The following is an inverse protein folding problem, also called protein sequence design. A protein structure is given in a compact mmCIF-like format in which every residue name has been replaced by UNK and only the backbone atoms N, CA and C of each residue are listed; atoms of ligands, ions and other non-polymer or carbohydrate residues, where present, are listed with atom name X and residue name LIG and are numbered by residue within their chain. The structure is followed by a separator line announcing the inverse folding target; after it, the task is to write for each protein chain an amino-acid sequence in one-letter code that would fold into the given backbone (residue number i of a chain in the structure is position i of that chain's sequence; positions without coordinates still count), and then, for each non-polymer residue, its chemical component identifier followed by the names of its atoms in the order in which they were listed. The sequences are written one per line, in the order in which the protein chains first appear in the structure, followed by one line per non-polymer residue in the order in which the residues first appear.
data_IF_610562680751
#
_entry.id   IF_610562680751
#
_cell.length_a   1.000
_cell.length_b   1.000
_cell.length_c   1.000
_cell.angle_alpha   90.00
_cell.angle_beta   90.00
_cell.angle_gamma   90.00
#
_symmetry.space_group_name_H-M   'P 1'
#
loop_
_entity.id
_entity.type
_entity.pdbx_description
1 polymer ?
#
# COMPACT_ATOMS: atom_id res chain seq x y z
N UNK A 1 14.58 23.69 -9.07
CA UNK A 1 13.36 22.94 -8.35
C UNK A 1 13.41 21.69 -8.58
N UNK A 2 13.68 20.96 -7.98
CA UNK A 2 13.57 19.46 -8.45
C UNK A 2 11.87 18.89 -8.73
N UNK A 3 11.67 18.31 -9.66
CA UNK A 3 10.21 18.18 -9.76
C UNK A 3 10.17 16.59 -9.07
N UNK A 4 8.63 16.63 -8.11
CA UNK A 4 8.76 15.40 -7.04
C UNK A 4 7.65 14.33 -8.05
N UNK A 5 9.00 13.38 -8.03
CA UNK A 5 8.76 11.87 -9.01
C UNK A 5 7.73 11.54 -8.61
N UNK A 6 7.50 10.38 -8.49
CA UNK A 6 6.08 9.28 -8.45
C UNK A 6 6.17 9.15 -6.53
N UNK A 7 5.04 9.14 -5.78
CA UNK A 7 5.18 8.94 -4.22
C UNK A 7 4.75 7.28 -4.39
N UNK A 8 4.96 6.08 -3.79
CA UNK A 8 4.64 4.90 -3.42
C UNK A 8 4.27 4.69 -2.18
N UNK A 9 3.00 4.20 -1.71
CA UNK A 9 2.30 3.96 -0.45
C UNK A 9 2.86 2.63 -0.23
N UNK A 10 3.31 1.79 0.65
CA UNK A 10 3.20 0.67 1.35
C UNK A 10 3.22 0.39 2.60
N UNK A 11 2.91 -0.56 3.16
CA UNK A 11 2.41 -1.11 4.26
C UNK A 11 1.14 -1.78 5.00
N UNK A 12 1.14 -2.50 6.06
CA UNK A 12 0.10 -3.08 6.26
C UNK A 12 -1.26 -2.73 5.62
N UNK A 13 -2.52 -3.98 6.12
CA UNK A 13 -3.86 -3.60 5.25
C UNK A 13 -4.01 -2.48 6.82
N UNK A 14 -4.97 -1.30 6.90
CA UNK A 14 -5.28 -0.71 7.69
C UNK A 14 -4.38 0.55 8.00
N UNK A 15 -3.36 0.48 7.25
CA UNK A 15 -2.10 1.79 7.66
C UNK A 15 -3.01 3.05 7.07
N UNK A 16 -3.85 2.96 5.93
CA UNK A 16 -4.61 3.73 5.80
C UNK A 16 -4.23 4.83 4.06
N UNK A 17 -3.54 3.85 3.38
CA UNK A 17 -2.67 3.99 2.04
C UNK A 17 -3.82 4.95 1.61
N UNK A 18 -4.93 4.13 0.85
CA UNK A 18 -5.73 5.04 -0.07
C UNK A 18 -5.86 6.56 0.28
N UNK A 19 -6.82 6.38 1.51
CA UNK A 19 -6.92 8.03 1.84
C UNK A 19 -5.59 9.02 2.24
N UNK A 20 -4.68 8.58 3.10
CA UNK A 20 -3.97 9.31 2.67
C UNK A 20 -2.99 9.57 1.63
N UNK A 21 -3.37 8.46 0.39
CA UNK A 21 -2.42 8.71 -0.57
C UNK A 21 -3.77 9.57 -1.18
N UNK A 22 -4.89 9.75 -1.48
CA UNK A 22 -5.75 10.62 -1.85
C UNK A 22 -5.55 11.89 -1.42
N UNK A 23 -4.87 12.23 -0.14
CA UNK A 23 -5.02 13.81 0.26
C UNK A 23 -3.44 14.05 -0.31
N UNK A 24 -2.51 13.54 -0.10
CA UNK A 24 -1.35 13.44 -0.62
C UNK A 24 -1.19 14.32 -2.04
N UNK A 25 -1.73 13.44 -2.82
CA UNK A 25 -1.95 13.51 -4.06
C UNK A 25 -2.64 14.96 -4.43
N UNK A 26 -4.28 15.13 -3.62
CA UNK A 26 -4.03 16.34 -4.04
C UNK A 26 -3.72 17.53 -3.62
N UNK A 27 -2.63 17.19 -2.44
CA UNK A 27 -2.15 18.93 -2.24
C UNK A 27 -0.92 18.72 -3.16
N UNK A 28 -0.25 17.45 -3.47
CA UNK A 28 0.99 17.92 -4.02
C UNK A 28 0.45 18.12 -5.79
N UNK A 29 -0.66 18.12 -6.09
CA UNK A 29 -1.66 18.16 -7.73
C UNK A 29 -0.82 17.14 -8.22
N UNK A 30 -1.11 15.37 -7.75
CA UNK A 30 -0.32 14.57 -8.53
C UNK A 30 -1.87 13.62 -8.82
N UNK A 31 -1.55 12.59 -9.79
CA UNK A 31 -2.94 11.60 -9.82
C UNK A 31 -2.65 10.98 -8.94
N UNK A 32 -3.64 10.31 -8.27
CA UNK A 32 -3.75 9.58 -7.03
C UNK A 32 -4.27 8.16 -8.20
N UNK A 33 -3.50 6.93 -7.84
CA UNK A 33 -4.14 5.14 -8.06
C UNK A 33 -3.38 4.35 -7.17
N UNK A 34 -4.54 3.28 -6.94
CA UNK A 34 -4.39 2.73 -6.49
C UNK A 34 -4.46 0.62 -7.23
N UNK A 35 -3.36 0.25 -6.37
CA UNK A 35 -3.20 -1.28 -7.44
C UNK A 35 -4.19 -2.09 -7.18
N UNK A 36 -4.88 -2.25 -5.59
CA UNK A 36 -6.12 -2.88 -5.62
C UNK A 36 -7.22 -2.38 -6.22
N UNK A 37 -7.69 -1.43 -6.41
CA UNK A 37 -9.11 -0.67 -7.13
C UNK A 37 -9.03 -0.42 -8.82
N UNK A 38 -7.26 -0.68 -9.02
CA UNK A 38 -7.06 -0.93 -10.55
C UNK A 38 -7.31 -2.26 -11.20
N UNK A 39 -7.42 -3.28 -9.97
CA UNK A 39 -7.21 -4.67 -10.23
C UNK A 39 -8.74 -4.95 -10.48
N UNK A 40 -9.55 -4.75 -9.66
CA UNK A 40 -10.95 -4.63 -9.59
C UNK A 40 -11.39 -4.13 -10.74
N UNK A 41 -11.24 -2.76 -10.56
CA UNK A 41 -11.86 -1.97 -12.28
C UNK A 41 -11.66 -2.87 -13.23
N UNK A 42 -10.33 -3.48 -14.04
CA UNK A 42 -10.00 -4.10 -14.98
C UNK A 42 -10.68 -5.19 -15.06
N UNK A 43 -11.17 -6.15 -14.27
CA UNK A 43 -11.59 -7.33 -13.56
C UNK A 43 -13.26 -7.12 -13.57
N UNK A 44 -13.42 -6.61 -13.62
CA UNK A 44 -15.03 -6.00 -12.96
C UNK A 44 -15.85 -6.96 -11.46
N UNK A 45 -14.95 -7.61 -10.97
CA UNK A 45 -15.26 -8.13 -10.10
C UNK A 45 -14.19 -7.53 -8.75
N UNK A 46 -14.85 -8.09 -7.60
CA UNK A 46 -13.77 -7.34 -6.13
C UNK A 46 -12.78 -8.65 -5.84
N UNK A 47 -11.80 -8.45 -4.94
CA UNK A 47 -10.59 -9.12 -4.64
C UNK A 47 -11.06 -10.32 -4.12
N UNK A 48 -12.32 -10.90 -3.26
CA UNK A 48 -12.38 -11.91 -2.77
C UNK A 48 -12.73 -12.91 -3.66
N UNK A 49 -13.82 -12.36 -4.75
CA UNK A 49 -14.09 -13.33 -5.70
C UNK A 49 -12.70 -13.82 -6.51
N UNK A 50 -11.92 -12.13 -6.68
CA UNK A 50 -10.51 -13.46 -7.45
C UNK A 50 -9.82 -14.42 -6.86
N UNK A 51 -9.94 -13.94 -5.37
CA UNK A 51 -9.05 -14.78 -4.80
C UNK A 51 -9.66 -16.39 -4.88
N UNK A 52 -11.35 -16.66 -4.72
CA UNK A 52 -12.21 -17.45 -4.65
C UNK A 52 -12.14 -18.10 -6.10
N UNK A 53 -11.70 -17.76 -7.25
CA UNK A 53 -11.62 -17.94 -8.55
C UNK A 53 -10.17 -18.47 -9.14
N UNK A 54 -9.41 -17.77 -8.85
CA UNK A 54 -8.12 -17.87 -9.31
C UNK A 54 -7.27 -18.21 -8.01
N UNK A 55 -7.63 -17.63 -6.96
CA UNK A 55 -6.69 -17.94 -5.49
C UNK A 55 -5.61 -17.00 -5.85
N UNK A 56 -4.50 -17.13 -4.40
CA UNK A 56 -3.74 -16.03 -4.20
C UNK A 56 -2.63 -15.77 -5.64
N UNK A 57 -2.05 -16.78 -5.86
CA UNK A 57 -1.33 -16.82 -7.22
C UNK A 57 -1.50 -16.23 -8.80
N UNK A 58 -3.07 -15.75 -8.53
CA UNK A 58 -3.81 -15.45 -9.69
C UNK A 58 -3.61 -14.14 -9.58
N UNK A 59 -4.22 -13.78 -8.17
CA UNK A 59 -4.23 -12.06 -7.53
C UNK A 59 -3.13 -11.46 -8.18
N UNK A 60 -1.92 -12.60 -7.18
CA UNK A 60 -0.38 -11.63 -7.25
C UNK A 60 0.15 -11.83 -8.32
N UNK A 61 -0.59 -12.31 -9.59
CA UNK A 61 -0.01 -12.11 -11.01
C UNK A 61 -0.50 -10.85 -11.80
N UNK A 62 -1.67 -10.60 -11.13
CA UNK A 62 -2.55 -9.85 -11.73
C UNK A 62 -2.27 -7.98 -11.25
N UNK A 63 -1.81 -8.26 -9.65
CA UNK A 63 -1.16 -7.33 -8.56
C UNK A 63 -0.11 -6.53 -9.74
N UNK A 64 0.99 -8.08 -9.96
CA UNK A 64 2.20 -8.09 -10.43
C UNK A 64 2.38 -7.00 -12.39
N UNK A 65 1.22 -7.10 -12.96
CA UNK A 65 1.23 -6.39 -13.54
C UNK A 65 0.60 -4.92 -13.67
N UNK A 66 -0.36 -4.88 -12.77
CA UNK A 66 -0.60 -3.70 -12.66
C UNK A 66 0.40 -2.52 -11.83
N UNK A 67 0.97 -3.08 -10.99
CA UNK A 67 2.11 -2.10 -10.63
C UNK A 67 3.50 -2.10 -11.40
N UNK A 68 4.01 -3.26 -12.49
CA UNK A 68 4.33 -2.83 -13.66
C UNK A 68 4.07 -1.44 -14.19
N UNK A 69 2.93 -1.58 -14.95
CA UNK A 69 2.42 -0.45 -15.30
C UNK A 69 2.37 0.31 -14.52
N UNK A 70 1.77 0.69 -13.67
CA UNK A 70 1.24 2.06 -13.02
C UNK A 70 2.34 2.86 -12.61
N UNK A 71 3.86 2.20 -11.98
CA UNK A 71 4.68 2.80 -11.81
C UNK A 71 5.69 2.77 -12.82
N UNK A 72 5.41 2.76 -13.78
CA UNK A 72 5.78 3.55 -14.89
C UNK A 72 5.21 5.17 -15.50
N UNK A 73 4.23 5.30 -14.59
CA UNK A 73 3.38 6.93 -14.88
C UNK A 73 4.41 7.76 -14.79
N UNK A 74 4.16 8.52 -15.14
CA UNK A 74 5.38 9.71 -14.47
C UNK A 74 4.05 10.69 -13.65
N UNK A 75 5.13 11.15 -12.39
CA UNK A 75 4.17 11.92 -11.15
C UNK A 75 2.77 11.53 -10.66
N UNK A 76 2.88 10.28 -9.71
CA UNK A 76 2.02 9.68 -9.58
C UNK A 76 2.04 9.64 -7.85
N UNK A 77 1.01 9.31 -7.12
CA UNK A 77 0.56 9.28 -5.86
C UNK A 77 0.45 7.43 -5.92
N UNK A 78 0.80 6.50 -5.95
CA UNK A 78 0.06 5.13 -5.78
C UNK A 78 0.02 4.55 -4.29
N UNK A 79 -0.85 4.20 -3.95
CA UNK A 79 -1.00 3.30 -3.11
C UNK A 79 -1.30 1.61 -3.13
N UNK A 80 -0.44 1.10 -3.09
CA UNK A 80 0.09 -0.50 -3.23
C UNK A 80 -0.87 -1.41 -2.14
N UNK A 81 -1.33 -2.59 -2.21
CA UNK A 81 -1.78 -3.74 -1.44
C UNK A 81 -0.84 -4.30 -0.28
N UNK A 82 -1.38 -4.97 0.48
CA UNK A 82 -0.08 -4.90 1.54
C UNK A 82 0.58 -5.97 1.24
N UNK A 83 0.36 -6.91 0.59
CA UNK A 83 1.46 -7.88 0.12
C UNK A 83 1.92 -7.66 -1.62
N UNK A 84 1.64 -7.11 -2.22
CA UNK A 84 2.58 -6.43 -2.97
C UNK A 84 4.24 -6.32 -2.86
N UNK A 85 4.32 -6.47 -1.85
CA UNK A 85 6.03 -6.13 -1.45
C UNK A 85 6.49 -7.65 -1.62
N UNK A 86 5.43 -8.44 -1.57
CA UNK A 86 6.43 -9.94 -1.77
C UNK A 86 6.89 -10.75 -2.44
N UNK A 87 6.39 -9.48 -3.89
CA UNK A 87 7.39 -10.04 -5.21
C UNK A 87 8.54 -9.36 -5.48
N UNK A 88 9.47 -9.53 -5.67
CA UNK A 88 10.65 -9.46 -5.57
C UNK A 88 10.89 -8.22 -7.22
N UNK A 89 10.08 -8.04 -7.87
CA UNK A 89 10.15 -7.97 -9.11
C UNK A 89 9.27 -6.00 -8.60
N UNK A 90 8.00 -6.27 -8.11
CA UNK A 90 7.28 -5.49 -7.37
C UNK A 90 8.66 -4.50 -6.66
N UNK A 91 8.90 -4.94 -5.67
CA UNK A 91 9.99 -4.13 -4.68
C UNK A 91 11.32 -3.62 -5.74
N UNK A 92 11.24 -3.93 -6.62
CA UNK A 92 12.81 -3.13 -7.79
C UNK A 92 11.73 -2.48 -8.03
N UNK A 93 10.78 -2.29 -8.76
CA UNK A 93 9.85 -1.30 -9.55
C UNK A 93 9.70 0.16 -8.67
N UNK A 94 9.39 -0.28 -7.23
CA UNK A 94 8.91 0.59 -6.43
C UNK A 94 10.16 1.50 -6.18
N UNK A 95 11.29 0.81 -5.86
CA UNK A 95 12.90 1.18 -5.32
C UNK A 95 13.26 2.55 -6.38
N UNK A 96 13.01 1.63 -7.62
CA UNK A 96 13.69 2.67 -9.01
C UNK A 96 12.82 3.64 -9.48
N UNK A 97 11.55 3.75 -9.25
CA UNK A 97 10.87 4.60 -10.39
C UNK A 97 10.44 5.43 -9.54
N UNK A 98 10.41 5.78 -7.97
CA UNK A 98 10.14 6.46 -7.14
C UNK A 98 10.48 6.39 -5.85
N UNK A 99 9.56 7.25 -4.95
CA UNK A 99 10.25 6.86 -3.88
C UNK A 99 9.15 6.65 -3.35
N UNK A 100 9.35 5.77 -2.38
CA UNK A 100 9.17 4.42 -1.16
C UNK A 100 8.32 5.49 0.04
N UNK A 101 6.95 5.37 0.45
CA UNK A 101 6.54 5.68 1.89
C UNK A 101 6.58 4.84 2.46
N UNK A 102 6.68 4.05 3.75
CA UNK A 102 6.10 3.13 4.66
C UNK A 102 5.54 3.26 5.74
N UNK A 103 4.08 3.11 5.58
CA UNK A 103 3.13 3.61 6.41
C UNK A 103 3.16 2.27 7.71
N UNK A 104 3.93 2.58 8.75
CA UNK A 104 3.44 1.65 9.65
C UNK A 104 2.78 1.72 10.53
N UNK A 105 2.00 0.88 11.46
CA UNK A 105 1.08 0.48 11.73
C UNK A 105 0.69 -0.93 12.48
N UNK A 106 0.63 -0.61 14.04
CA UNK A 106 0.49 -1.80 15.00
C UNK A 106 -0.49 -2.99 14.69
N UNK A 107 -0.40 -4.17 15.08
CA UNK A 107 -1.33 -5.14 15.14
C UNK A 107 -2.44 -4.23 15.66
N UNK A 108 -2.55 -4.06 16.94
CA UNK A 108 -3.65 -3.39 17.42
C UNK A 108 -4.83 -2.67 16.76
N UNK A 109 -4.15 -0.80 15.98
CA UNK A 109 -4.79 -0.88 14.90
C UNK A 109 -4.80 -0.99 13.42
N UNK A 110 -4.28 -1.99 13.07
CA UNK A 110 -4.78 -2.89 11.89
C UNK A 110 -6.53 -3.69 12.61
N UNK A 111 -6.17 -4.20 13.64
CA UNK A 111 -7.49 -4.68 13.79
C UNK A 111 -8.41 -3.58 13.87
N UNK A 112 -8.31 -2.56 14.71
CA UNK A 112 -9.51 -1.79 14.70
C UNK A 112 -9.73 -1.16 13.16
N UNK A 113 -9.35 -0.94 12.18
CA UNK A 113 -9.47 0.08 11.02
C UNK A 113 -9.94 -1.34 10.20
N UNK A 114 -9.58 -2.60 10.03
CA UNK A 114 -10.28 -3.67 9.14
C UNK A 114 -11.15 -4.63 9.85
N UNK A 115 -11.54 -4.93 11.33
CA UNK A 115 -12.45 -5.75 11.72
C UNK A 115 -13.82 -5.84 11.26
N UNK A 116 -14.05 -4.88 10.50
CA UNK A 116 -15.65 -4.69 9.70
C UNK A 116 -15.27 -5.01 7.89
N UNK A 117 -14.11 -4.88 7.55
CA UNK A 117 -13.81 -5.24 6.51
C UNK A 117 -13.90 -6.15 5.47
N UNK A 118 -14.55 -6.65 4.73
CA UNK A 118 -15.22 -7.81 4.12
C UNK A 118 -14.24 -7.96 3.10
N UNK A 119 -13.36 -7.12 2.32
CA UNK A 119 -12.53 -7.00 1.40
C UNK A 119 -11.21 -7.33 1.70
N UNK A 120 -10.70 -8.34 3.03
CA UNK A 120 -9.31 -8.53 3.33
C UNK A 120 -9.49 -10.04 3.31
N UNK A 121 -9.41 -10.91 2.04
CA UNK A 121 -9.43 -12.56 2.17
C UNK A 121 -8.48 -13.25 2.75
N UNK A 122 -7.74 -12.54 3.81
CA UNK A 122 -6.79 -12.96 4.26
C UNK A 122 -6.98 -12.90 5.52
N UNK A 123 -7.85 -12.40 5.93
CA UNK A 123 -8.26 -11.96 7.24
C UNK A 123 -9.51 -13.06 7.29
N UNK A 124 -10.23 -13.41 6.55
CA UNK A 124 -11.14 -14.37 7.03
C UNK A 124 -10.82 -15.78 7.52
N UNK A 125 -10.23 -15.66 9.21
CA UNK A 125 -10.06 -16.78 10.14
C UNK A 125 -10.50 -16.85 11.18
N UNK A 126 -10.29 -18.13 12.13
CA UNK A 126 -10.75 -17.79 12.74
C UNK A 126 -10.03 -16.68 14.33
N UNK A 127 -8.59 -16.58 13.76
CA UNK A 127 -7.87 -15.64 14.53
C UNK A 127 -7.27 -14.76 13.50
N UNK A 128 -8.21 -13.78 13.57
CA UNK A 128 -7.73 -12.30 12.76
C UNK A 128 -5.86 -11.82 13.12
N UNK A 129 -6.13 -11.40 14.98
CA UNK A 129 -5.00 -10.91 15.18
C UNK A 129 -3.21 -11.66 14.70
N UNK A 130 -3.65 -12.80 15.25
CA UNK A 130 -2.04 -14.05 14.94
C UNK A 130 -2.20 -13.69 12.98
N UNK A 131 -3.39 -13.94 12.35
CA UNK A 131 -2.69 -13.69 11.40
C UNK A 131 -2.41 -12.29 10.44
N UNK A 132 -2.67 -11.46 11.60
CA UNK A 132 -1.80 -10.07 11.21
C UNK A 132 -0.68 -10.37 11.84
N UNK A 133 -0.47 -10.93 12.93
CA UNK A 133 1.16 -10.79 13.65
C UNK A 133 2.23 -11.98 12.46
N UNK A 134 1.83 -12.73 12.00
CA UNK A 134 2.27 -13.66 11.35
C UNK A 134 2.65 -12.95 9.99
N UNK A 135 1.64 -12.05 9.74
CA UNK A 135 1.64 -11.41 7.86
C UNK A 135 3.21 -10.63 8.14
N UNK A 136 3.19 -9.85 8.91
CA UNK A 136 4.35 -8.76 9.80
C UNK A 136 5.41 -9.52 9.41
N UNK A 137 5.02 -10.77 10.58
CA UNK A 137 6.54 -11.35 10.63
C UNK A 137 7.26 -11.51 9.33
N UNK A 138 6.71 -11.94 7.64
CA UNK A 138 7.22 -11.58 7.01
C UNK A 138 7.44 -10.59 6.23
N UNK A 139 6.42 -9.46 6.08
CA UNK A 139 6.60 -8.43 5.42
C UNK A 139 7.15 -7.10 5.92
N UNK A 140 7.22 -7.19 7.26
CA UNK A 140 8.00 -5.76 7.67
C UNK A 140 9.05 -5.46 6.93
N UNK A 141 10.56 -6.88 7.27
CA UNK A 141 11.48 -6.45 6.60
C UNK A 141 12.12 -6.07 5.16
N UNK A 142 10.69 -6.54 4.46
CA UNK A 142 10.47 -6.20 3.07
C UNK A 142 10.12 -4.42 2.65
N UNK A 143 8.86 -4.05 3.45
CA UNK A 143 9.01 -2.47 4.11
C UNK A 143 9.84 -1.88 4.03
N UNK A 144 10.54 -2.37 5.15
CA UNK A 144 11.83 -1.46 5.15
C UNK A 144 12.92 -1.32 4.20
N UNK A 145 13.02 -2.69 3.74
CA UNK A 145 13.77 -2.78 2.88
C UNK A 145 14.05 -1.88 1.76
N UNK A 146 13.03 -1.37 1.08
CA UNK A 146 12.83 -0.51 0.13
C UNK A 146 11.98 1.22 0.72
N UNK A 147 12.10 1.26 1.67
CA UNK A 147 11.11 2.47 2.57
C UNK A 147 12.44 3.33 2.31
N UNK A 148 12.25 4.74 1.93
CA UNK A 148 12.53 5.87 1.47
C UNK A 148 12.50 6.83 2.97
N UNK A 149 11.10 6.71 3.68
CA UNK A 149 10.29 7.25 4.85
C UNK A 149 10.13 5.65 5.32
N UNK A 150 9.95 6.37 6.70
CA UNK A 150 8.85 4.84 7.49
C UNK A 150 8.02 5.98 8.63
N UNK A 151 6.59 6.17 8.47
CA UNK A 151 6.39 7.08 8.96
C UNK A 151 5.42 6.01 9.81
N UNK A 152 5.27 6.66 11.30
CA UNK A 152 4.33 6.18 12.31
C UNK A 152 2.59 6.45 12.17
N UNK A 153 1.98 5.36 12.00
CA UNK A 153 0.32 6.15 11.69
C UNK A 153 -0.64 6.15 12.90
N UNK A 154 0.29 5.27 13.71
CA UNK A 154 -0.53 5.23 15.14
C UNK A 154 -0.88 6.53 16.06
N UNK A 155 -2.40 6.16 16.49
CA UNK A 155 -2.68 7.84 17.13
C UNK A 155 -2.95 8.75 16.53
N UNK A 156 -2.68 9.11 15.34
CA UNK A 156 -1.96 10.17 13.99
C UNK A 156 -3.42 9.99 13.39
N UNK A 157 -4.11 11.41 12.74
CA UNK A 157 -5.17 11.46 11.74
C UNK A 157 -4.75 11.56 10.58
N UNK A 158 -5.39 11.33 9.63
CA UNK A 158 -4.85 11.39 8.39
C UNK A 158 -4.37 12.89 8.37
N UNK A 159 -4.55 13.92 8.27
CA UNK A 159 -4.35 14.87 8.09
C UNK A 159 -2.54 14.96 8.41
N UNK A 160 -2.57 14.57 9.41
CA UNK A 160 -0.88 14.83 10.64
C UNK A 160 -0.02 13.77 10.05
N UNK A 161 -0.47 12.62 9.77
CA UNK A 161 0.45 11.65 8.19
C UNK A 161 0.88 12.47 7.48
N UNK A 162 -0.28 13.16 6.02
CA UNK A 162 0.25 13.79 5.57
C UNK A 162 1.51 15.04 5.45
N UNK A 163 0.58 15.68 6.54
CA UNK A 163 1.62 16.77 7.05
C UNK A 163 3.32 16.54 7.19
N UNK A 164 3.34 14.92 8.18
CA UNK A 164 4.71 14.41 8.62
C UNK A 164 5.33 13.98 7.31
N UNK A 165 4.73 13.85 6.35
CA UNK A 165 5.21 12.95 5.32
C UNK A 165 5.80 14.25 4.30
N UNK A 166 4.96 14.93 4.46
CA UNK A 166 5.55 16.25 3.44
C UNK A 166 6.02 17.06 4.08
N UNK A 167 6.74 17.23 5.22
CA UNK A 167 7.77 17.86 5.67
C UNK A 167 8.95 16.79 5.90
N UNK A 168 8.82 15.88 6.03
CA UNK A 168 9.75 14.63 5.69
C UNK A 168 10.69 14.67 4.23
N UNK A 169 9.42 14.96 3.13
CA UNK A 169 10.02 15.17 1.73
C UNK A 169 10.60 16.36 1.76
N UNK A 170 10.26 17.73 2.16
CA UNK A 170 11.03 18.82 2.25
C UNK A 170 12.65 18.97 2.52
N UNK A 171 13.01 18.15 3.72
CA UNK A 171 13.89 17.71 4.68
C UNK A 171 14.96 16.72 3.82
N UNK A 172 14.19 16.19 2.62
CA UNK A 172 15.17 14.94 2.01
C UNK A 172 15.80 15.41 1.03
#
# INVERSE_FOLDING_TARGET
MKMLGSLFLTGPMGAGKSTIGRQLARQLRLEFHDSDHEIEHRTGVDIPLIFEIEGEAGFRKREKAVIEELTRLPGIVLATGGGAILDPDNRKHLSDRGRVIYLHTSVNQQLKRTGKDRNRPLLQTEDPRQRLIDLMQVREPLYREIADLVINTDGKQVRDVVREILQQLDDS
#
